data_IF_574409520775
#
_entry.id   IF_574409520775
#
_cell.length_a   1.000
_cell.length_b   1.000
_cell.length_c   1.000
_cell.angle_alpha   90.00
_cell.angle_beta   90.00
_cell.angle_gamma   90.00
#
_symmetry.space_group_name_H-M   'P 1'
#
loop_
_entity.id
_entity.type
_entity.pdbx_description
1 polymer ?
#
# COMPACT_ATOMS: atom_id res chain seq x y z
N UNK A 1 16.00 -69.94 20.15
CA UNK A 1 16.84 -69.01 19.20
C UNK A 1 15.77 -67.96 18.41
N UNK A 2 15.16 -67.10 18.81
CA UNK A 2 14.34 -66.17 18.05
C UNK A 2 14.82 -65.92 17.07
N UNK A 3 14.80 -65.59 15.76
CA UNK A 3 15.29 -64.68 15.25
C UNK A 3 14.71 -63.29 15.03
N UNK A 4 15.83 -62.50 15.03
CA UNK A 4 15.41 -60.77 15.09
C UNK A 4 15.25 -60.49 13.50
N UNK A 5 14.16 -60.46 13.43
CA UNK A 5 13.95 -59.86 12.02
C UNK A 5 14.56 -58.25 11.75
N UNK A 6 15.57 -58.24 11.12
CA UNK A 6 15.59 -57.33 10.62
C UNK A 6 14.96 -56.78 9.46
N UNK A 7 14.32 -55.56 9.71
CA UNK A 7 13.04 -55.08 8.39
C UNK A 7 14.15 -54.61 7.52
N UNK A 8 14.05 -54.64 6.39
CA UNK A 8 14.67 -54.56 4.95
C UNK A 8 14.68 -52.67 4.87
N UNK A 9 16.67 -52.34 4.69
CA UNK A 9 16.50 -50.81 4.65
C UNK A 9 15.90 -49.63 4.23
N UNK A 10 15.33 -50.19 3.15
CA UNK A 10 14.64 -49.83 2.16
C UNK A 10 13.60 -49.38 2.65
N UNK A 11 12.72 -50.15 3.60
CA UNK A 11 11.41 -49.92 3.67
C UNK A 11 11.20 -49.26 5.66
N UNK A 12 12.51 -49.42 6.16
CA UNK A 12 13.08 -48.54 7.25
C UNK A 12 12.68 -47.17 6.87
N UNK A 13 13.76 -46.82 5.63
CA UNK A 13 14.05 -45.25 5.05
C UNK A 13 12.56 -44.92 4.42
N UNK A 14 11.97 -45.50 3.72
CA UNK A 14 10.86 -45.04 3.41
C UNK A 14 9.67 -45.11 4.51
N UNK A 15 9.72 -45.53 5.74
CA UNK A 15 8.68 -45.47 6.35
C UNK A 15 8.92 -44.14 7.19
N UNK A 16 10.67 -43.84 7.60
CA UNK A 16 11.17 -43.07 8.34
C UNK A 16 10.75 -41.70 7.38
N UNK A 17 10.74 -41.42 6.12
CA UNK A 17 9.90 -40.40 5.10
C UNK A 17 8.77 -39.85 5.39
N UNK A 18 7.99 -41.05 5.19
CA UNK A 18 6.66 -40.71 5.20
C UNK A 18 6.47 -40.40 7.37
N UNK A 19 6.98 -40.61 8.21
CA UNK A 19 6.69 -40.27 9.32
C UNK A 19 6.85 -39.28 9.86
N UNK A 20 8.28 -38.20 9.25
CA UNK A 20 8.94 -37.14 9.01
C UNK A 20 8.18 -36.31 8.20
N UNK A 21 7.17 -36.05 7.41
CA UNK A 21 6.14 -35.47 6.60
C UNK A 21 5.02 -35.18 7.32
N UNK A 22 4.99 -36.85 7.69
CA UNK A 22 3.55 -36.46 8.72
C UNK A 22 3.95 -35.78 9.95
N UNK A 23 4.67 -36.05 10.87
CA UNK A 23 4.82 -35.29 11.99
C UNK A 23 5.31 -33.53 11.35
N UNK A 24 5.56 -33.24 10.45
CA UNK A 24 5.81 -31.58 10.09
C UNK A 24 4.50 -31.29 10.09
N UNK A 25 3.11 -31.48 9.24
CA UNK A 25 2.01 -31.38 8.60
C UNK A 25 1.21 -30.59 9.67
N UNK A 26 0.96 -30.49 10.51
CA UNK A 26 0.56 -29.78 11.93
C UNK A 26 1.59 -28.94 12.12
N UNK A 27 2.72 -28.72 11.92
CA UNK A 27 3.65 -28.05 12.33
C UNK A 27 3.53 -26.83 11.17
N UNK A 28 3.79 -27.41 10.13
CA UNK A 28 3.92 -26.45 9.11
C UNK A 28 2.04 -25.29 8.80
N UNK A 29 0.94 -25.85 9.29
CA UNK A 29 -0.15 -25.32 9.46
C UNK A 29 0.29 -24.25 11.05
N UNK A 30 0.63 -24.82 11.92
CA UNK A 30 1.03 -23.87 13.26
C UNK A 30 1.65 -23.12 13.11
N UNK A 31 3.08 -23.25 11.70
CA UNK A 31 4.24 -21.71 11.89
C UNK A 31 3.67 -20.65 10.83
N UNK A 32 2.38 -20.19 11.22
CA UNK A 32 1.58 -19.04 11.11
C UNK A 32 2.05 -18.37 12.30
N UNK A 33 2.14 -19.25 13.47
CA UNK A 33 2.44 -18.54 14.96
C UNK A 33 4.06 -18.31 14.57
N UNK A 34 4.19 -16.89 14.61
CA UNK A 34 5.33 -15.90 14.91
C UNK A 34 5.97 -16.31 16.03
N UNK A 35 7.62 -17.07 15.00
CA UNK A 35 8.21 -17.42 16.02
C UNK A 35 9.71 -16.09 16.72
N UNK A 36 9.73 -16.02 17.83
CA UNK A 36 10.18 -14.95 18.22
C UNK A 36 11.34 -15.30 18.28
N UNK A 37 12.54 -15.33 17.22
CA UNK A 37 14.10 -15.37 17.12
C UNK A 37 14.87 -14.39 16.79
N UNK A 38 15.56 -13.78 17.83
CA UNK A 38 16.88 -13.28 17.67
C UNK A 38 17.15 -11.82 17.60
N UNK A 39 17.87 -11.04 18.22
CA UNK A 39 18.18 -9.90 18.07
C UNK A 39 19.25 -9.26 17.21
N UNK A 40 19.58 -10.29 16.65
CA UNK A 40 20.89 -9.59 15.35
C UNK A 40 20.69 -10.12 14.22
N UNK A 41 20.43 -10.67 13.34
CA UNK A 41 19.74 -10.78 12.08
C UNK A 41 19.72 -9.43 11.67
N UNK A 42 20.34 -9.08 10.65
CA UNK A 42 20.07 -8.42 9.09
C UNK A 42 18.88 -8.06 9.15
N UNK A 43 18.14 -7.37 9.26
CA UNK A 43 16.77 -6.94 8.66
C UNK A 43 17.01 -7.64 6.94
N UNK A 44 16.79 -9.01 6.88
CA UNK A 44 16.39 -9.51 6.07
C UNK A 44 14.98 -10.30 6.26
N UNK A 45 14.12 -8.93 5.94
CA UNK A 45 12.78 -8.98 5.96
C UNK A 45 12.21 -9.64 4.78
N UNK A 46 11.99 -10.98 4.07
CA UNK A 46 12.16 -11.24 2.57
C UNK A 46 10.91 -10.22 1.91
N UNK A 47 11.71 -9.79 1.32
CA UNK A 47 11.09 -7.74 0.09
C UNK A 47 10.36 -9.32 -0.71
N UNK A 48 10.76 -9.97 -0.89
CA UNK A 48 10.14 -10.58 -1.56
C UNK A 48 8.31 -10.59 -1.41
N UNK A 49 7.93 -10.66 -0.33
CA UNK A 49 6.08 -11.03 -0.17
C UNK A 49 5.78 -9.34 0.20
N UNK A 50 6.28 -8.34 -0.67
CA UNK A 50 5.94 -6.62 -0.01
C UNK A 50 5.13 -6.43 -1.36
N UNK A 51 4.21 -5.56 -1.24
CA UNK A 51 3.55 -4.56 -2.33
C UNK A 51 4.44 -4.34 -3.63
N UNK A 52 4.61 -4.63 -4.43
CA UNK A 52 5.72 -4.49 -5.08
C UNK A 52 5.17 -2.72 -6.02
N UNK A 53 3.91 -2.29 -6.00
CA UNK A 53 3.78 -1.34 -6.77
C UNK A 53 3.65 -0.33 -5.38
N UNK A 54 3.44 -0.60 -4.14
CA UNK A 54 3.64 0.57 -3.07
C UNK A 54 5.40 0.77 -2.42
N UNK A 55 6.52 -0.61 -2.40
CA UNK A 55 7.37 -0.89 -2.15
C UNK A 55 7.99 -1.85 -3.47
N UNK A 56 8.38 -0.64 -4.45
CA UNK A 56 9.16 -1.42 -6.16
C UNK A 56 10.29 -2.15 -6.04
N UNK A 57 11.33 -2.60 -6.80
CA UNK A 57 12.33 -3.26 -7.17
C UNK A 57 13.42 -2.20 -6.14
N UNK A 58 13.25 -1.15 -6.64
CA UNK A 58 14.36 -0.43 -5.73
C UNK A 58 14.86 -0.46 -4.58
N UNK A 59 13.48 -1.00 -3.69
CA UNK A 59 14.13 -1.26 -2.43
C UNK A 59 15.15 -2.86 -2.32
N UNK A 60 15.21 -3.57 -2.95
CA UNK A 60 16.06 -4.95 -3.06
C UNK A 60 17.61 -4.16 -3.26
N UNK A 61 17.81 -3.16 -3.50
CA UNK A 61 19.21 -2.46 -3.91
C UNK A 61 19.62 -1.81 -2.82
N UNK A 62 20.28 -2.35 -1.81
CA UNK A 62 21.04 -2.08 -0.65
C UNK A 62 22.25 -0.92 -1.46
N UNK A 63 22.61 -1.02 -2.59
CA UNK A 63 23.67 -0.58 -2.77
C UNK A 63 24.53 -1.02 -4.27
N UNK A 64 24.06 -0.27 -5.38
CA UNK A 64 24.42 0.08 -6.77
C UNK A 64 24.11 1.45 -7.49
N UNK A 65 25.13 2.17 -7.11
CA UNK A 65 24.92 3.60 -7.70
C UNK A 65 24.47 4.09 -8.71
N UNK A 66 24.30 5.38 -8.43
CA UNK A 66 23.81 6.26 -9.95
C UNK A 66 23.39 5.77 -10.98
N UNK A 67 21.52 5.16 -10.86
CA UNK A 67 21.12 5.37 -11.96
C UNK A 67 19.98 6.81 -11.70
N UNK A 68 20.67 7.71 -12.27
CA UNK A 68 20.02 9.36 -12.50
C UNK A 68 18.50 8.98 -13.22
N UNK A 69 18.75 7.90 -13.87
CA UNK A 69 17.10 7.54 -14.88
C UNK A 69 15.77 6.52 -13.88
N UNK A 70 15.76 6.03 -12.42
CA UNK A 70 15.05 5.89 -11.91
C UNK A 70 13.48 6.55 -11.60
N UNK A 71 12.95 6.56 -12.44
CA UNK A 71 11.63 7.26 -12.38
C UNK A 71 10.58 7.24 -11.61
N UNK A 72 9.73 7.47 -10.79
CA UNK A 72 8.57 7.45 -9.57
C UNK A 72 7.43 7.21 -10.58
N UNK A 73 6.84 5.93 -9.19
CA UNK A 73 5.75 5.41 -10.04
C UNK A 73 4.50 6.12 -10.05
N UNK A 74 3.57 6.21 -11.09
CA UNK A 74 2.65 7.19 -11.07
C UNK A 74 1.23 6.74 -10.82
N UNK A 75 0.36 6.75 -10.18
CA UNK A 75 -1.06 6.30 -10.07
C UNK A 75 -1.90 7.37 -10.16
N UNK A 76 -3.15 7.21 -10.59
CA UNK A 76 -4.29 8.26 -11.03
C UNK A 76 -4.86 8.07 -9.36
N UNK A 77 -5.81 8.64 -8.80
CA UNK A 77 -6.74 8.20 -7.75
C UNK A 77 -7.51 6.87 -7.66
N UNK A 78 -7.63 6.83 -8.85
CA UNK A 78 -8.75 5.45 -9.41
C UNK A 78 -7.53 4.14 -9.38
N UNK A 79 -6.67 4.46 -10.19
CA UNK A 79 -5.89 3.65 -10.30
C UNK A 79 -5.15 2.92 -9.08
N UNK A 80 -4.49 3.81 -8.12
CA UNK A 80 -4.10 3.56 -6.93
C UNK A 80 -5.23 2.72 -6.14
N UNK A 81 -6.75 3.45 -6.02
CA UNK A 81 -7.88 2.84 -5.78
C UNK A 81 -7.84 1.09 -5.69
N UNK A 82 -8.14 0.74 -6.99
CA UNK A 82 -7.90 -0.42 -7.83
C UNK A 82 -7.29 -1.47 -7.59
N UNK A 83 -5.70 -1.01 -7.65
CA UNK A 83 -4.80 -1.25 -6.97
C UNK A 83 -4.78 -1.89 -5.47
N UNK A 84 -5.41 -1.27 -4.83
CA UNK A 84 -5.34 -1.18 -3.16
C UNK A 84 -6.31 -2.57 -3.15
N UNK A 85 -7.66 -2.43 -3.67
CA UNK A 85 -8.76 -2.80 -3.30
C UNK A 85 -9.31 -3.67 -4.29
N UNK A 86 -9.04 -3.67 -5.86
CA UNK A 86 -9.56 -4.68 -6.56
C UNK A 86 -9.48 -6.68 -6.46
N UNK A 87 -8.83 -6.78 -5.77
CA UNK A 87 -8.95 -8.10 -5.18
C UNK A 87 -7.90 -8.49 -4.39
N UNK A 88 -8.62 -8.85 -2.96
CA UNK A 88 -7.98 -9.27 -1.63
C UNK A 88 -7.20 -10.45 -2.03
N UNK A 89 -5.87 -10.15 -1.71
CA UNK A 89 -4.19 -11.42 -1.47
C UNK A 89 -3.79 -11.07 -0.52
N UNK A 90 -3.91 -11.97 0.38
CA UNK A 90 -3.14 -11.87 1.90
C UNK A 90 -1.66 -11.49 1.76
N UNK A 91 -1.04 -12.06 0.79
CA UNK A 91 0.10 -11.55 0.34
C UNK A 91 0.57 -10.13 0.14
N UNK A 92 -0.35 -9.40 -0.11
CA UNK A 92 -0.79 -7.99 -1.06
C UNK A 92 -0.18 -6.81 0.42
N UNK A 93 -0.95 -8.03 1.63
CA UNK A 93 -0.78 -7.46 3.43
C UNK A 93 -1.28 -5.37 3.05
N UNK A 94 -2.52 -5.12 2.32
CA UNK A 94 -3.17 -3.92 1.71
C UNK A 94 -3.50 -3.56 3.27
N UNK A 95 -3.65 -4.31 4.36
CA UNK A 95 -4.54 -3.71 5.48
C UNK A 95 -3.38 -3.12 6.30
N UNK A 96 -1.99 -3.80 6.48
CA UNK A 96 -1.05 -3.51 7.09
C UNK A 96 -0.10 -2.53 6.27
N UNK A 97 -0.33 -1.87 5.50
CA UNK A 97 0.40 -0.34 4.87
C UNK A 97 -0.04 0.81 5.54
N UNK A 98 0.60 1.44 5.98
CA UNK A 98 0.28 2.48 6.95
C UNK A 98 0.50 3.97 6.24
N UNK A 99 0.04 4.88 6.27
CA UNK A 99 0.31 6.37 6.61
C UNK A 99 0.44 6.66 7.64
N UNK A 100 2.39 6.63 8.17
CA UNK A 100 2.96 7.14 9.42
C UNK A 100 2.87 8.61 9.52
N UNK A 101 3.29 9.39 8.80
CA UNK A 101 3.01 11.13 8.43
C UNK A 101 2.44 11.10 7.27
N UNK A 102 1.78 12.71 7.32
CA UNK A 102 1.89 13.47 6.12
C UNK A 102 2.00 15.14 6.83
N UNK A 103 2.70 15.37 5.47
CA UNK A 103 2.96 17.23 5.35
C UNK A 103 2.18 17.52 4.74
N UNK A 104 1.58 18.94 4.81
CA UNK A 104 1.03 20.06 3.84
C UNK A 104 2.12 20.61 3.67
N UNK A 105 2.04 20.66 1.98
CA UNK A 105 3.76 21.90 1.49
C UNK A 105 3.07 22.69 0.24
N UNK A 106 4.12 23.58 0.21
CA UNK A 106 3.08 24.70 -0.88
C UNK A 106 4.81 24.87 -1.43
N UNK A 107 5.02 24.92 -2.83
CA UNK A 107 5.91 25.24 -3.40
C UNK A 107 6.39 26.53 -3.65
N UNK A 108 7.36 27.69 -3.07
CA UNK A 108 8.05 28.11 -3.38
C UNK A 108 8.48 29.46 -4.76
N UNK A 109 8.37 28.69 -5.21
CA UNK A 109 8.95 28.90 -6.70
C UNK A 109 7.54 29.15 -7.35
N UNK A 110 5.90 28.62 -6.89
CA UNK A 110 4.92 28.37 -7.63
C UNK A 110 3.82 28.35 -6.57
N UNK A 111 3.25 29.82 -5.78
CA UNK A 111 2.74 29.54 -4.60
C UNK A 111 1.47 29.33 -4.74
N UNK A 112 0.68 28.49 -5.87
CA UNK A 112 -0.29 28.25 -6.25
C UNK A 112 -0.14 27.15 -5.60
N UNK A 113 0.96 26.40 -6.08
CA UNK A 113 0.88 24.83 -6.17
C UNK A 113 1.14 23.92 -4.57
N UNK A 114 0.07 23.64 -4.23
CA UNK A 114 -0.12 23.06 -2.47
C UNK A 114 -0.41 21.57 -2.63
N UNK A 115 0.52 20.60 -2.25
CA UNK A 115 0.39 19.14 -2.32
C UNK A 115 0.83 18.81 -0.65
N UNK A 116 0.77 17.08 -1.28
CA UNK A 116 1.10 16.45 0.20
C UNK A 116 1.84 15.21 -0.11
N UNK A 117 3.02 15.55 1.22
CA UNK A 117 4.03 14.58 1.07
C UNK A 117 3.53 13.16 2.15
N UNK A 118 3.38 12.35 2.13
CA UNK A 118 3.12 11.45 2.61
C UNK A 118 4.16 10.02 2.91
N UNK A 119 4.37 9.66 4.23
CA UNK A 119 5.69 8.60 4.80
C UNK A 119 4.67 7.39 5.19
N UNK A 120 4.86 6.33 4.17
CA UNK A 120 4.18 4.50 4.15
C UNK A 120 5.01 3.49 4.85
N UNK A 121 4.39 3.04 5.78
CA UNK A 121 5.23 1.96 6.07
C UNK A 121 4.08 0.96 6.05
N UNK A 122 4.76 -0.44 5.48
CA UNK A 122 4.29 -1.65 6.15
C UNK A 122 4.77 -2.17 6.81
N UNK A 123 3.66 -2.76 8.14
CA UNK A 123 3.66 -3.07 9.63
C UNK A 123 4.14 -4.07 9.52
N UNK A 124 4.11 -5.39 8.72
CA UNK A 124 4.13 -6.61 8.01
C UNK A 124 6.16 -6.66 8.35
N UNK A 125 6.51 -5.93 7.32
CA UNK A 125 8.02 -5.74 7.24
C UNK A 125 8.68 -4.57 7.84
N UNK A 126 8.78 -4.84 8.75
CA UNK A 126 9.83 -3.90 9.41
C UNK A 126 10.80 -3.07 8.98
N UNK A 127 10.79 -1.78 8.65
CA UNK A 127 11.74 -1.09 8.43
C UNK A 127 11.48 -0.81 6.76
N UNK A 128 10.46 -1.43 6.41
CA UNK A 128 9.67 -0.95 4.94
C UNK A 128 9.40 0.30 4.76
N UNK A 129 9.93 1.31 4.54
CA UNK A 129 9.29 2.71 4.75
C UNK A 129 9.22 2.93 2.81
N UNK A 130 8.25 3.93 2.61
CA UNK A 130 8.20 4.29 1.11
C UNK A 130 7.54 6.05 1.39
N UNK A 131 8.11 6.91 0.17
CA UNK A 131 7.05 8.17 0.03
C UNK A 131 6.78 8.33 -1.12
N UNK A 132 5.34 9.07 -0.82
CA UNK A 132 4.31 9.06 -1.63
C UNK A 132 4.00 10.47 -1.95
N UNK A 133 4.30 11.28 -2.80
CA UNK A 133 3.58 12.79 -3.43
C UNK A 133 2.21 12.96 -3.93
N UNK A 134 1.01 13.72 -3.30
CA UNK A 134 -0.31 13.67 -3.73
C UNK A 134 -0.22 15.03 -4.14
N UNK A 135 -0.62 15.36 -5.26
CA UNK A 135 -0.35 16.45 -6.00
C UNK A 135 -1.52 16.60 -7.36
N UNK A 136 -2.15 17.80 -7.41
CA UNK A 136 -3.18 18.24 -8.25
C UNK A 136 -2.69 19.13 -9.66
N UNK A 137 -1.98 18.45 -10.74
CA UNK A 137 -1.51 19.10 -11.99
C UNK A 137 -2.57 19.50 -12.95
N UNK A 138 -2.01 20.33 -14.74
CA UNK A 138 -2.24 20.18 -15.35
C UNK A 138 -1.28 19.68 -16.56
N UNK A 139 -2.33 19.09 -17.49
CA UNK A 139 -0.89 17.71 -18.45
C UNK A 139 -0.68 18.99 -19.03
N UNK A 140 0.80 18.63 -19.17
CA UNK A 140 1.92 19.11 -19.67
C UNK A 140 1.62 19.52 -21.82
N UNK A 141 1.15 18.58 -21.63
CA UNK A 141 0.28 18.89 -23.41
C UNK A 141 -0.52 19.88 -23.27
N UNK A 142 -1.70 20.36 -22.29
CA UNK A 142 -2.32 20.96 -22.66
C UNK A 142 -2.03 22.43 -21.75
N UNK A 143 -1.02 22.88 -21.48
CA UNK A 143 -0.14 24.12 -21.34
C UNK A 143 -0.16 25.09 -22.10
N UNK A 144 -1.26 26.20 -22.08
CA UNK A 144 -0.77 26.80 -23.39
C UNK A 144 0.62 27.34 -23.54
N UNK A 145 0.81 27.39 -24.74
CA UNK A 145 2.41 27.62 -25.42
C UNK A 145 2.17 29.23 -25.12
N UNK A 146 1.48 29.66 -25.49
CA UNK A 146 1.87 31.40 -25.39
C UNK A 146 1.33 32.52 -24.38
N UNK A 147 2.27 32.94 -23.83
CA UNK A 147 2.04 34.18 -23.14
C UNK A 147 1.60 35.01 -23.48
N UNK A 148 0.95 35.91 -24.69
CA UNK A 148 0.10 37.29 -24.93
C UNK A 148 -1.24 36.81 -25.62
N UNK A 149 -2.00 37.58 -24.44
CA UNK A 149 -3.35 37.91 -25.58
C UNK A 149 -4.12 37.01 -25.36
N UNK A 150 -4.98 37.02 -25.36
CA UNK A 150 -6.83 36.83 -25.17
C UNK A 150 -7.16 36.48 -23.54
N UNK A 151 -8.30 37.00 -23.77
CA UNK A 151 -9.34 36.45 -22.56
C UNK A 151 -10.00 35.42 -22.59
N UNK A 152 -9.28 34.16 -22.70
CA UNK A 152 -10.44 32.74 -23.01
C UNK A 152 -10.44 32.37 -21.28
N UNK A 153 -11.72 33.36 -21.08
CA UNK A 153 -12.49 32.54 -20.11
C UNK A 153 -12.86 31.25 -20.20
N UNK A 154 -12.80 30.39 -19.65
CA UNK A 154 -13.68 29.27 -19.42
C UNK A 154 -12.70 28.07 -20.39
N UNK A 155 -11.58 27.82 -20.69
CA UNK A 155 -10.80 26.48 -21.10
C UNK A 155 -10.72 25.87 -19.79
N UNK A 156 -11.50 25.07 -19.62
CA UNK A 156 -11.69 23.89 -18.28
C UNK A 156 -10.63 22.69 -18.53
N UNK A 157 -9.66 22.77 -18.30
CA UNK A 157 -8.31 21.42 -19.00
C UNK A 157 -8.64 20.57 -17.60
N UNK A 158 -8.34 19.45 -18.22
CA UNK A 158 -8.35 18.11 -17.46
C UNK A 158 -7.88 18.16 -16.80
N UNK A 159 -8.03 18.02 -15.35
CA UNK A 159 -6.97 17.77 -14.04
C UNK A 159 -5.95 16.72 -13.77
N UNK A 160 -5.23 16.64 -13.82
CA UNK A 160 -4.33 15.72 -13.58
C UNK A 160 -3.97 15.28 -11.90
N UNK A 161 -4.82 14.70 -10.77
CA UNK A 161 -4.62 14.19 -9.67
C UNK A 161 -3.85 12.89 -9.59
N UNK A 162 -2.40 12.78 -8.67
CA UNK A 162 -1.71 11.59 -9.08
C UNK A 162 -1.54 11.60 -7.99
N UNK A 163 -0.66 10.13 -7.64
CA UNK A 163 -0.40 9.49 -6.39
C UNK A 163 1.43 9.14 -7.60
N UNK A 164 2.53 10.10 -6.93
CA UNK A 164 3.96 9.88 -6.99
C UNK A 164 4.73 9.38 -6.55
N UNK A 165 5.14 8.03 -6.13
CA UNK A 165 5.58 6.67 -5.13
C UNK A 165 6.68 6.56 -5.40
N UNK A 166 7.62 6.72 -4.60
CA UNK A 166 9.64 6.71 -4.56
C UNK A 166 9.50 5.11 -5.24
N UNK A 167 10.72 5.46 -5.98
CA UNK A 167 11.11 4.00 -6.22
C UNK A 167 11.78 3.30 -5.30
N UNK A 168 12.68 3.84 -4.34
CA UNK A 168 12.86 3.57 -3.19
C UNK A 168 13.22 4.15 -1.88
N UNK A 169 12.25 5.03 -1.93
CA UNK A 169 12.12 5.34 -0.31
C UNK A 169 12.98 6.66 -0.54
N UNK A 170 13.19 7.11 -1.72
CA UNK A 170 14.69 8.27 -1.49
C UNK A 170 13.71 10.02 -1.78
N UNK A 171 13.07 10.22 -0.80
CA UNK A 171 12.15 11.46 -0.86
C UNK A 171 12.56 12.73 -1.25
N UNK A 172 14.57 12.92 -1.60
CA UNK A 172 14.61 14.48 -1.63
C UNK A 172 14.57 14.30 -3.70
N UNK A 173 14.65 12.57 -3.76
CA UNK A 173 15.08 12.47 -5.32
C UNK A 173 13.42 12.48 -5.65
N UNK A 174 12.26 11.59 -5.22
CA UNK A 174 11.04 11.68 -5.79
C UNK A 174 10.90 13.46 -5.76
N UNK A 175 11.38 13.99 -4.90
CA UNK A 175 10.89 15.64 -4.73
C UNK A 175 11.71 16.42 -6.05
N UNK A 176 12.68 16.28 -6.68
CA UNK A 176 13.35 16.02 -8.07
C UNK A 176 12.52 16.04 -8.96
N UNK A 177 11.95 15.07 -8.73
CA UNK A 177 11.36 13.81 -10.04
C UNK A 177 10.22 14.87 -10.01
N UNK A 178 9.34 15.38 -9.33
CA UNK A 178 8.19 16.26 -9.16
C UNK A 178 8.46 17.58 -9.39
N UNK A 179 9.58 17.93 -9.62
CA UNK A 179 9.62 19.62 -9.47
C UNK A 179 9.38 20.45 -8.62
N UNK A 180 8.96 19.70 -7.30
CA UNK A 180 9.12 19.95 -5.86
C UNK A 180 10.46 20.06 -4.40
N UNK A 181 11.39 20.24 -5.02
CA UNK A 181 12.70 20.33 -4.42
C UNK A 181 12.00 21.51 -3.57
N UNK A 182 11.79 22.70 -3.80
CA UNK A 182 11.48 23.83 -2.99
C UNK A 182 10.92 23.90 -2.53
N UNK A 183 10.55 23.43 -1.75
CA UNK A 183 8.68 24.30 -0.75
C UNK A 183 9.29 24.54 0.20
N UNK A 184 8.23 24.52 1.00
CA UNK A 184 7.90 25.07 2.38
C UNK A 184 6.91 23.61 3.06
N UNK A 185 7.03 23.17 4.20
CA UNK A 185 5.61 22.66 5.09
C UNK A 185 5.44 23.47 5.80
N UNK A 186 3.76 23.92 5.60
CA UNK A 186 2.99 24.53 6.67
C UNK A 186 2.41 23.57 7.63
N UNK A 187 2.17 22.38 7.40
CA UNK A 187 1.45 21.98 8.48
C UNK A 187 1.71 19.89 8.08
N UNK A 188 1.70 19.53 9.90
CA UNK A 188 2.17 18.22 9.72
C UNK A 188 1.24 17.17 10.69
N UNK A 189 0.93 16.07 10.31
CA UNK A 189 -0.27 15.45 10.73
C UNK A 189 1.21 13.89 10.96
N UNK A 190 0.95 13.38 12.00
CA UNK A 190 1.55 12.44 12.63
C UNK A 190 0.82 11.30 13.34
N UNK A 191 0.42 10.46 12.67
CA UNK A 191 -0.54 9.49 13.21
C UNK A 191 0.02 8.53 13.91
N UNK A 192 -0.94 7.94 15.24
CA UNK A 192 -0.59 6.91 16.11
C UNK A 192 -0.52 6.07 15.96
N UNK A 193 0.48 4.63 16.02
CA UNK A 193 0.51 3.58 15.59
C UNK A 193 -0.29 3.12 16.23
N UNK A 194 -1.36 3.06 16.81
CA UNK A 194 -2.31 2.32 17.38
C UNK A 194 -3.45 2.74 16.30
N UNK A 195 -3.89 3.76 16.04
CA UNK A 195 -4.86 4.12 14.83
C UNK A 195 -4.30 4.80 13.59
N UNK A 196 -3.74 4.27 12.88
CA UNK A 196 -2.96 4.65 11.63
C UNK A 196 -3.92 4.81 10.28
N UNK A 197 -3.27 5.85 10.01
CA UNK A 197 -4.25 6.07 8.32
C UNK A 197 -3.97 4.69 7.63
N UNK A 198 -4.79 4.05 7.27
CA UNK A 198 -4.29 3.47 6.25
C UNK A 198 -4.40 3.49 4.55
N UNK A 199 -3.57 2.95 4.17
CA UNK A 199 -3.04 3.92 2.59
C UNK A 199 -4.30 3.26 1.78
N UNK A 200 -4.81 2.42 1.56
CA UNK A 200 -6.10 1.85 0.81
C UNK A 200 -7.37 2.92 0.98
N UNK A 201 -7.76 4.01 2.41
CA UNK A 201 -8.74 4.20 3.28
C UNK A 201 -8.23 5.84 2.65
N UNK A 202 -6.76 6.28 2.07
CA UNK A 202 -6.39 7.43 1.85
C UNK A 202 -6.51 7.42 0.58
N UNK A 203 -6.48 6.32 -0.49
CA UNK A 203 -6.93 6.06 -1.75
C UNK A 203 -7.93 6.75 -2.40
N UNK A 204 -9.26 5.76 -1.28
CA UNK A 204 -10.25 6.04 -1.48
C UNK A 204 -10.87 7.56 -1.25
N UNK A 205 -10.41 8.14 -0.33
CA UNK A 205 -10.76 9.46 0.20
C UNK A 205 -10.27 10.38 -1.06
N UNK A 206 -9.43 10.18 -1.65
CA UNK A 206 -8.09 10.98 -2.68
C UNK A 206 -9.46 10.64 -3.62
N UNK A 207 -9.81 9.76 -4.30
CA UNK A 207 -10.78 9.44 -5.45
C UNK A 207 -12.25 10.06 -5.47
N UNK A 208 -12.89 9.93 -4.05
CA UNK A 208 -13.55 10.73 -4.18
C UNK A 208 -14.32 12.29 -3.86
N UNK A 209 -12.76 12.73 -3.23
CA UNK A 209 -12.28 14.28 -3.95
C UNK A 209 -11.96 14.26 -5.38
N UNK A 210 -11.38 13.57 -5.94
CA UNK A 210 -10.90 14.10 -7.00
C UNK A 210 -12.21 13.90 -8.60
N UNK A 211 -13.23 13.00 -7.95
CA UNK A 211 -14.47 12.22 -8.59
C UNK A 211 -15.57 13.88 -9.02
N UNK A 212 -14.99 14.82 -7.36
CA UNK A 212 -16.28 15.89 -7.36
C UNK A 212 -15.64 16.92 -8.41
N UNK A 213 -14.32 17.45 -8.67
CA UNK A 213 -14.05 18.07 -9.80
C UNK A 213 -12.80 17.28 -10.46
N UNK A 214 -13.43 16.90 -11.78
CA UNK A 214 -12.51 16.27 -12.78
C UNK A 214 -11.71 17.76 -13.81
N UNK A 215 -12.29 18.34 -12.92
CA UNK A 215 -11.84 19.56 -13.83
C UNK A 215 -10.73 20.80 -13.09
N UNK A 216 -9.86 21.24 -14.00
CA UNK A 216 -8.88 21.97 -13.22
C UNK A 216 -9.57 23.74 -13.55
N UNK A 217 -9.43 24.22 -12.55
CA UNK A 217 -10.23 25.40 -12.11
C UNK A 217 -9.21 26.44 -11.57
N UNK A 218 -8.70 27.02 -12.62
CA UNK A 218 -7.78 28.10 -11.79
C UNK A 218 -7.84 28.67 -10.62
N UNK A 219 -8.91 29.51 -9.96
CA UNK A 219 -9.68 30.15 -9.04
C UNK A 219 -10.26 29.43 -8.17
N UNK A 220 -10.55 28.52 -8.55
CA UNK A 220 -11.96 27.91 -7.15
C UNK A 220 -11.73 26.26 -6.77
N UNK A 221 -10.59 25.37 -7.88
CA UNK A 221 -10.74 24.37 -8.03
C UNK A 221 -9.10 23.75 -8.58
N UNK A 222 -7.74 23.93 -7.48
CA UNK A 222 -6.85 23.81 -8.33
C UNK A 222 -6.20 22.62 -7.75
N UNK A 223 -4.95 22.95 -7.21
CA UNK A 223 -3.86 22.36 -6.33
C UNK A 223 -4.52 22.95 -4.77
N UNK A 224 -4.50 24.06 -4.42
CA UNK A 224 -4.75 24.46 -3.10
C UNK A 224 -5.98 23.74 -2.59
N UNK A 225 -7.07 23.85 -3.61
CA UNK A 225 -8.50 23.10 -2.96
C UNK A 225 -8.53 21.59 -3.09
N UNK A 226 -7.91 21.45 -3.88
CA UNK A 226 -7.48 19.25 -3.98
C UNK A 226 -6.41 18.87 -2.59
N UNK A 227 -5.06 19.34 -2.36
CA UNK A 227 -4.78 19.05 -1.30
C UNK A 227 -5.31 19.55 -0.08
N UNK A 228 -5.85 20.66 -0.15
CA UNK A 228 -6.81 21.79 1.42
C UNK A 228 -8.10 20.68 1.87
N UNK A 229 -8.72 20.15 1.06
CA UNK A 229 -9.94 19.58 1.17
C UNK A 229 -9.48 17.47 1.70
N UNK A 230 -8.70 17.52 0.82
CA UNK A 230 -7.78 15.88 1.54
C UNK A 230 -8.02 15.79 2.95
N UNK A 231 -6.45 17.17 2.73
CA UNK A 231 -6.33 17.02 4.85
C UNK A 231 -7.01 17.56 5.34
N UNK A 232 -7.48 18.23 5.06
CA UNK A 232 -9.32 18.18 6.11
C UNK A 232 -9.83 17.12 6.32
N UNK A 233 -9.86 16.26 5.33
CA UNK A 233 -10.32 15.12 5.68
C UNK A 233 -9.54 14.17 6.56
N UNK A 234 -7.94 14.13 5.97
CA UNK A 234 -7.43 13.16 6.73
C UNK A 234 -7.38 13.66 8.47
N UNK A 235 -7.62 14.96 8.69
CA UNK A 235 -7.37 15.43 10.31
C UNK A 235 -8.54 14.93 10.69
N UNK A 236 -9.77 15.28 10.47
CA UNK A 236 -11.22 14.31 10.79
C UNK A 236 -11.12 13.16 10.66
N UNK A 237 -10.66 12.50 9.78
CA UNK A 237 -10.59 11.39 9.96
C UNK A 237 -9.82 10.14 11.14
N UNK A 238 -8.94 11.44 11.70
CA UNK A 238 -7.76 10.91 13.03
C UNK A 238 -7.60 11.73 13.58
N UNK A 239 -8.82 11.99 14.18
CA UNK A 239 -8.63 13.59 15.57
C UNK A 239 -7.56 13.42 16.81
N UNK A 240 -7.16 11.86 16.70
CA UNK A 240 -5.68 11.98 18.01
C UNK A 240 -4.41 11.67 17.11
N UNK A 241 -4.17 12.08 15.51
CA UNK A 241 -3.43 12.08 15.43
C UNK A 241 -2.38 13.28 15.84
N UNK A 242 -0.98 13.17 15.58
CA UNK A 242 -0.13 14.85 16.58
C UNK A 242 -0.28 15.48 15.13
N UNK A 243 -1.29 16.65 15.35
CA UNK A 243 -0.97 17.97 14.39
C UNK A 243 0.35 19.19 15.07
N UNK A 244 0.84 19.72 13.88
CA UNK A 244 1.83 20.52 13.76
C UNK A 244 1.98 22.07 13.12
N UNK A 245 1.58 22.76 13.16
CA UNK A 245 1.39 24.15 12.24
C UNK A 245 2.49 25.04 12.22
N UNK A 246 3.12 25.26 11.60
CA UNK A 246 4.51 26.16 11.12
C UNK A 246 4.08 27.70 11.57
N UNK A 247 4.45 28.25 12.29
CA UNK A 247 4.72 29.29 12.47
C UNK A 247 4.78 30.46 11.08
N UNK A 248 3.23 31.51 11.23
CA UNK A 248 3.26 32.31 10.14
C UNK A 248 3.01 32.45 8.80
N UNK A 249 2.43 30.98 8.26
CA UNK A 249 2.06 30.52 7.10
C UNK A 249 0.88 30.08 6.90
N UNK A 250 -0.26 30.29 6.03
CA UNK A 250 -1.64 29.93 5.69
C UNK A 250 -1.76 29.16 4.57
N UNK A 251 -2.64 27.93 4.67
CA UNK A 251 -3.03 27.46 3.63
C UNK A 251 -3.74 27.90 2.05
N UNK A 252 -3.65 28.07 1.19
CA UNK A 252 -4.73 28.30 0.31
C UNK A 252 -4.16 30.06 -0.14
N UNK A 253 -3.35 30.79 0.91
CA UNK A 253 -2.97 32.35 0.82
C UNK A 253 -2.31 32.20 -0.49
N UNK A 254 -2.81 33.16 -1.14
CA UNK A 254 -2.17 33.37 -2.88
C UNK A 254 -2.13 35.03 -2.64
N UNK A 255 -1.06 35.30 -2.32
CA UNK A 255 -0.66 37.06 -2.39
C UNK A 255 -1.29 37.39 -0.63
N UNK A 256 -0.59 38.17 -0.21
CA UNK A 256 -1.10 38.71 1.19
C UNK A 256 -2.98 38.79 1.86
N UNK A 257 -3.37 39.19 0.65
CA UNK A 257 -5.09 39.72 0.77
C UNK A 257 -6.06 38.33 0.05
N UNK A 258 -5.67 37.18 -0.80
CA UNK A 258 -6.46 36.23 -0.77
C UNK A 258 -6.42 35.14 -0.10
N UNK A 259 -7.16 34.82 0.70
CA UNK A 259 -6.98 33.79 1.86
C UNK A 259 -8.25 32.48 1.24
N UNK A 260 -8.00 31.68 0.94
CA UNK A 260 -9.06 30.25 0.45
C UNK A 260 -8.57 29.26 1.69
N UNK A 261 -9.83 29.27 2.46
CA UNK A 261 -10.07 28.27 3.70
C UNK A 261 -11.07 27.11 2.70
N UNK A 262 -10.99 25.65 3.12
CA UNK A 262 -12.22 25.30 2.36
C UNK A 262 -13.24 25.29 3.30
N UNK A 263 -13.90 25.45 2.03
CA UNK A 263 -15.29 25.43 2.56
C UNK A 263 -16.08 24.82 3.55
N UNK A 264 -16.65 24.55 4.67
CA UNK A 264 -17.16 23.76 5.71
C UNK A 264 -18.71 23.12 5.25
N UNK A 265 -19.38 23.54 4.66
CA UNK A 265 -20.15 22.82 3.82
C UNK A 265 -19.75 22.04 2.49
N UNK A 266 -18.94 22.12 1.99
CA UNK A 266 -18.15 21.17 1.15
C UNK A 266 -17.43 20.46 1.50
N UNK A 267 -16.69 20.42 3.00
CA UNK A 267 -15.40 19.74 3.63
C UNK A 267 -17.05 18.82 4.12
N UNK A 268 -18.07 19.34 4.49
CA UNK A 268 -19.37 18.19 5.36
C UNK A 268 -19.81 17.18 4.43
N UNK A 269 -20.15 17.67 3.09
CA UNK A 269 -20.36 16.72 1.90
C UNK A 269 -19.73 15.40 1.68
N UNK A 270 -18.45 16.94 1.45
CA UNK A 270 -17.33 15.17 0.92
C UNK A 270 -16.75 14.48 1.64
N UNK A 271 -16.41 15.08 3.29
CA UNK A 271 -16.33 13.79 3.99
C UNK A 271 -17.59 12.85 4.48
N UNK A 272 -19.15 13.24 4.37
CA UNK A 272 -19.68 11.92 4.58
C UNK A 272 -20.12 11.04 3.12
N UNK A 273 -19.85 11.68 2.00
CA UNK A 273 -19.27 10.96 0.92
C UNK A 273 -18.63 9.85 1.06
N UNK A 274 -17.22 10.46 1.35
CA UNK A 274 -16.01 9.78 1.88
C UNK A 274 -16.08 8.44 3.18
N UNK A 275 -17.08 8.33 3.62
CA UNK A 275 -17.32 8.02 4.93
C UNK A 275 -18.21 6.83 4.39
N UNK A 276 -19.13 6.94 3.53
CA UNK A 276 -20.04 5.95 2.54
C UNK A 276 -18.87 4.95 1.84
N UNK A 277 -18.42 5.50 1.11
CA UNK A 277 -16.99 4.77 0.17
C UNK A 277 -16.01 3.70 1.16
N UNK A 278 -16.12 4.53 2.27
CA UNK A 278 -15.04 3.84 3.17
C UNK A 278 -15.58 2.38 4.07
N UNK A 279 -16.64 2.91 3.98
CA UNK A 279 -17.70 2.03 4.30
C UNK A 279 -18.29 0.61 3.27
N UNK A 280 -18.38 0.84 2.39
CA UNK A 280 -18.45 0.21 1.47
C UNK A 280 -17.07 -0.71 0.36
N UNK A 281 -15.98 -0.09 0.84
CA UNK A 281 -14.37 -0.86 0.43
C UNK A 281 -14.05 -1.83 1.89
N UNK A 282 -14.46 -1.05 3.14
CA UNK A 282 -14.36 -2.17 3.86
C UNK A 282 -14.86 -3.23 3.94
N UNK A 283 -16.55 -3.04 3.66
CA UNK A 283 -17.64 -4.35 3.68
C UNK A 283 -17.08 -5.17 2.21
N UNK A 284 -16.64 -4.56 1.37
CA UNK A 284 -15.91 -5.05 0.00
C UNK A 284 -14.66 -6.09 0.62
N UNK A 285 -14.23 -5.67 1.27
CA UNK A 285 -12.50 -6.15 1.73
C UNK A 285 -12.94 -7.41 2.39
N UNK A 286 -13.39 -7.18 3.34
CA UNK A 286 -14.43 -8.22 4.35
C UNK A 286 -14.88 -9.50 3.53
N UNK A 287 -15.66 -9.27 2.62
CA UNK A 287 -16.39 -10.10 1.56
C UNK A 287 -15.25 -10.80 0.64
N UNK A 288 -14.20 -10.10 0.17
CA UNK A 288 -13.29 -10.71 -0.32
C UNK A 288 -12.00 -11.55 0.51
N UNK A 289 -11.79 -11.08 1.45
CA UNK A 289 -11.17 -12.19 2.58
C UNK A 289 -11.90 -13.34 3.09
N UNK A 290 -12.87 -13.23 3.27
CA UNK A 290 -14.11 -14.47 3.64
C UNK A 290 -14.07 -15.66 2.43
N UNK A 291 -13.99 -15.28 0.91
CA UNK A 291 -14.15 -15.83 -0.14
C UNK A 291 -13.03 -16.52 -0.28
N UNK A 292 -11.98 -15.67 -0.02
CA UNK A 292 -10.68 -16.11 -0.02
C UNK A 292 -10.16 -17.35 0.90
N UNK A 293 -10.54 -17.21 2.24
CA UNK A 293 -10.40 -17.78 2.85
C UNK A 293 -11.25 -19.29 2.78
N UNK A 294 -12.09 -19.12 2.48
CA UNK A 294 -13.54 -20.52 1.64
C UNK A 294 -12.42 -21.16 0.57
N UNK A 295 -11.83 -20.41 -0.54
CA UNK A 295 -11.13 -20.85 -1.54
C UNK A 295 -9.98 -21.51 -1.13
N UNK A 296 -9.18 -21.28 -0.06
CA UNK A 296 -7.97 -21.56 0.31
C UNK A 296 -8.17 -22.70 0.86
N UNK A 297 -9.24 -23.12 2.01
CA UNK A 297 -9.63 -23.90 2.60
C UNK A 297 -10.43 -25.11 1.93
N UNK A 298 -11.00 -25.17 0.95
CA UNK A 298 -11.40 -25.92 -0.48
C UNK A 298 -10.06 -26.58 -1.22
N UNK A 299 -8.95 -25.83 -1.42
CA UNK A 299 -7.64 -25.90 -1.66
C UNK A 299 -6.51 -27.12 -1.16
N UNK A 300 -6.66 -26.59 0.22
CA UNK A 300 -5.67 -27.54 1.58
C UNK A 300 -6.95 -28.82 1.36
N UNK A 301 -8.25 -28.51 1.55
CA UNK A 301 -9.01 -30.19 1.55
C UNK A 301 -8.79 -30.79 1.01
N UNK A 302 -8.69 -30.18 -0.94
CA UNK A 302 -8.29 -31.19 -1.96
C UNK A 302 -7.24 -32.18 -2.06
N UNK A 303 -6.25 -31.11 -2.02
CA UNK A 303 -4.40 -31.48 -1.65
C UNK A 303 -4.71 -32.66 -0.58
N UNK A 304 -4.87 -32.56 0.47
CA UNK A 304 -5.29 -33.32 1.49
C UNK A 304 -5.60 -34.79 1.06
N UNK A 305 -6.89 -34.82 0.43
CA UNK A 305 -7.66 -36.03 -0.28
C UNK A 305 -6.28 -36.07 -1.48
N UNK A 306 -6.30 -35.53 -1.99
CA UNK A 306 -4.78 -35.96 -3.17
C UNK A 306 -3.83 -36.78 -2.39
N UNK A 307 -3.30 -36.53 -1.70
CA UNK A 307 -2.39 -36.94 -0.11
C UNK A 307 -2.87 -38.40 0.11
N UNK A 308 -3.93 -38.37 0.57
CA UNK A 308 -4.20 -39.37 1.32
C UNK A 308 -4.11 -40.62 0.34
N UNK A 309 -4.83 -40.48 -0.82
CA UNK A 309 -4.73 -41.31 -1.83
C UNK A 309 -3.68 -42.02 -2.36
N UNK A 310 -2.83 -41.06 -2.27
CA UNK A 310 -1.64 -41.45 -2.83
C UNK A 310 -0.98 -42.54 -1.51
N UNK A 311 -1.23 -41.74 -0.50
CA UNK A 311 -0.60 -42.96 0.82
C UNK A 311 -0.78 -44.03 0.46
N UNK A 312 -2.71 -44.44 0.43
CA UNK A 312 -2.90 -45.61 0.25
C UNK A 312 -2.32 -46.44 -0.74
N UNK A 313 -2.16 -45.69 -2.01
CA UNK A 313 -1.75 -46.47 -3.43
C UNK A 313 -0.40 -47.11 -2.88
N UNK A 314 0.57 -46.23 -2.22
CA UNK A 314 2.16 -46.77 -1.83
C UNK A 314 1.56 -47.65 -0.58
N UNK A 315 1.13 -47.77 0.01
CA UNK A 315 0.46 -48.75 0.75
C UNK A 315 0.11 -50.05 0.21
N UNK A 316 -0.04 -49.96 -0.71
CA UNK A 316 -0.92 -51.46 -1.84
C UNK A 316 0.62 -51.77 -2.70
N UNK A 317 1.73 -50.95 -2.88
CA UNK A 317 2.39 -51.51 -3.77
C UNK A 317 3.75 -52.00 -2.63
N UNK A 318 3.46 -51.42 -1.18
CA UNK A 318 4.43 -52.46 -0.38
C UNK A 318 4.07 -53.75 -0.88
N UNK A 319 4.60 -54.81 -1.09
CA UNK A 319 4.68 -56.23 -0.98
C UNK A 319 4.11 -56.34 0.78
N UNK A 320 2.90 -57.60 1.05
CA UNK A 320 2.96 -58.17 2.12
C UNK A 320 4.30 -58.79 2.76
N UNK A 321 4.68 -57.82 3.74
CA UNK A 321 5.92 -58.49 4.41
C UNK A 321 5.81 -59.39 5.59
N UNK A 322 4.39 -59.93 5.45
CA UNK A 322 4.12 -61.49 5.81
C UNK A 322 5.05 -62.26 4.76
N UNK A 323 4.74 -62.24 3.16
CA UNK A 323 5.39 -63.13 2.74
C UNK A 323 6.87 -63.54 2.49
N UNK A 324 7.45 -62.67 3.79
CA UNK A 324 9.10 -62.90 3.76
C UNK A 324 9.76 -63.75 5.43
N UNK A 325 8.44 -64.09 5.80
CA UNK A 325 8.41 -64.77 7.04
C UNK A 325 8.05 -66.64 7.35
N UNK A 326 8.29 -67.11 6.07
CA UNK A 326 8.40 -68.41 5.64
C UNK A 326 9.86 -69.15 5.13
#
# INVERSE_FOLDING_TARGET
>A
MTPSSKLPKRTADALKHIAILAHNLPQRIQTFRIGSESTSRKLSCSYEERHKQIFPAGFDSVSSGSSTQRLCYFFSPEGLYDVLTSGYNPEHHVEDIIVTSASYCKKTTSPKHEFIILEVEDRRSPGLRNVIVLDRNINAADRPTGFLGSAQSSRSLAAMDGFRISYDGDKKGLLVQCSLQSHETLETLVFKSSEPLLLYQLATLTRAVSTQREKYHVIAANCYWFAGLIWDCMVRMRPLAHYKVSQGQIRGAFTSWLRQSTNSAELQVTYAYVEQELLAVEKKIVIQKQRWAQGYNTHIHDDLEKLKRRVRELEEQVPSLDTYYH
#
